data_IF_289977284614
#
_entry.id   IF_289977284614
#
_cell.length_a   1.000
_cell.length_b   1.000
_cell.length_c   1.000
_cell.angle_alpha   90.00
_cell.angle_beta   90.00
_cell.angle_gamma   90.00
#
_symmetry.space_group_name_H-M   'P 1'
#
loop_
_entity.id
_entity.type
_entity.pdbx_description
1 polymer ?
#
# COMPACT_ATOMS: atom_id res chain seq x y z
N UNK A 1 -10.02 -14.05 -63.61
CA UNK A 1 -9.73 -13.10 -62.20
C UNK A 1 -9.56 -13.71 -61.01
N UNK A 2 -10.04 -14.81 -60.79
CA UNK A 2 -10.81 -15.44 -59.34
C UNK A 2 -9.64 -15.01 -58.30
N UNK A 3 -10.10 -14.33 -57.54
CA UNK A 3 -9.56 -13.86 -55.97
C UNK A 3 -10.45 -15.41 -56.01
N UNK A 4 -9.40 -16.47 -55.04
CA UNK A 4 -9.28 -16.82 -54.16
C UNK A 4 -9.48 -16.25 -52.36
N UNK A 5 -10.32 -16.45 -52.04
CA UNK A 5 -10.49 -15.97 -50.67
C UNK A 5 -10.14 -16.82 -49.29
N UNK A 6 -9.23 -17.93 -49.61
CA UNK A 6 -9.34 -18.58 -48.89
C UNK A 6 -7.90 -18.67 -48.31
N UNK A 7 -6.54 -17.63 -48.70
CA UNK A 7 -5.10 -17.23 -48.55
C UNK A 7 -5.52 -16.57 -47.28
N UNK A 8 -6.80 -16.30 -46.63
CA UNK A 8 -6.75 -15.24 -45.11
C UNK A 8 -6.95 -15.77 -43.96
N UNK A 9 -6.69 -16.95 -43.87
CA UNK A 9 -6.64 -17.57 -42.50
C UNK A 9 -5.26 -16.90 -41.57
N UNK A 10 -5.44 -16.57 -41.15
CA UNK A 10 -4.66 -16.08 -40.15
C UNK A 10 -3.77 -17.54 -39.19
N UNK A 11 -2.33 -17.47 -39.53
CA UNK A 11 -1.61 -18.62 -39.20
C UNK A 11 -1.75 -18.75 -37.71
N UNK A 12 -2.00 -19.91 -37.37
CA UNK A 12 -1.45 -19.98 -35.64
C UNK A 12 -0.06 -19.69 -35.77
N UNK A 13 -0.21 -18.65 -34.63
CA UNK A 13 1.35 -18.21 -34.08
C UNK A 13 2.16 -19.51 -33.92
N UNK A 14 3.67 -19.22 -34.76
CA UNK A 14 4.75 -19.93 -34.84
C UNK A 14 5.17 -20.66 -33.58
N UNK A 15 4.53 -22.01 -33.60
CA UNK A 15 5.17 -23.21 -32.51
C UNK A 15 6.85 -22.66 -33.19
N UNK A 16 7.75 -22.37 -32.10
CA UNK A 16 9.26 -22.33 -32.18
C UNK A 16 9.29 -24.18 -32.34
N UNK A 17 9.64 -24.67 -33.50
CA UNK A 17 9.76 -26.03 -33.94
C UNK A 17 11.64 -26.25 -33.51
N UNK A 18 12.01 -26.80 -32.56
CA UNK A 18 13.42 -27.23 -31.93
C UNK A 18 13.59 -27.13 -30.61
N UNK A 19 12.84 -26.67 -29.98
CA UNK A 19 13.67 -26.88 -28.31
C UNK A 19 12.91 -28.34 -27.59
N UNK A 20 13.91 -28.79 -27.43
CA UNK A 20 13.79 -29.93 -26.65
C UNK A 20 13.47 -30.16 -25.53
N UNK A 21 11.47 -30.52 -25.59
CA UNK A 21 10.58 -31.01 -24.75
C UNK A 21 10.49 -30.78 -23.27
N UNK A 22 11.84 -31.28 -22.65
CA UNK A 22 12.42 -31.32 -21.31
C UNK A 22 12.75 -29.61 -20.86
N UNK A 23 13.08 -29.19 -21.76
CA UNK A 23 13.69 -27.54 -21.46
C UNK A 23 12.80 -26.83 -21.23
N UNK A 24 11.47 -26.45 -21.96
CA UNK A 24 10.65 -26.51 -22.34
C UNK A 24 9.51 -26.08 -21.33
N UNK A 25 9.26 -27.52 -20.49
CA UNK A 25 8.98 -28.22 -19.26
C UNK A 25 9.61 -27.44 -18.29
N UNK A 26 11.18 -27.28 -17.73
CA UNK A 26 11.67 -26.52 -17.23
C UNK A 26 11.16 -25.02 -17.00
N UNK A 27 11.17 -24.85 -18.55
CA UNK A 27 11.27 -23.05 -18.45
C UNK A 27 9.68 -23.01 -18.10
N UNK A 28 8.62 -23.64 -18.36
CA UNK A 28 7.38 -23.66 -17.84
C UNK A 28 7.13 -24.05 -16.37
N UNK A 29 7.94 -24.53 -16.09
CA UNK A 29 7.70 -24.72 -14.08
C UNK A 29 8.45 -22.98 -13.63
N UNK A 30 9.87 -23.18 -14.24
CA UNK A 30 10.77 -21.78 -13.18
C UNK A 30 9.60 -20.70 -13.81
N UNK A 31 8.54 -20.50 -14.82
CA UNK A 31 7.96 -18.85 -14.83
C UNK A 31 6.93 -19.49 -14.25
N UNK A 32 6.04 -20.71 -13.82
CA UNK A 32 4.92 -20.87 -12.47
C UNK A 32 5.86 -20.15 -11.19
N UNK A 33 7.05 -20.89 -10.87
CA UNK A 33 7.72 -20.70 -9.69
C UNK A 33 7.98 -18.87 -9.31
N UNK A 34 8.56 -18.36 -10.51
CA UNK A 34 8.26 -16.80 -10.59
C UNK A 34 6.99 -16.67 -9.97
N UNK A 35 5.99 -16.76 -11.19
CA UNK A 35 4.61 -16.19 -10.57
C UNK A 35 4.00 -16.42 -9.34
N UNK A 36 4.45 -17.53 -9.02
CA UNK A 36 3.71 -18.11 -7.23
C UNK A 36 4.51 -17.30 -6.35
N UNK A 37 5.99 -17.16 -6.29
CA UNK A 37 6.71 -16.37 -5.42
C UNK A 37 5.89 -15.29 -5.47
N UNK A 38 5.79 -14.43 -6.72
CA UNK A 38 5.02 -13.30 -6.60
C UNK A 38 3.81 -12.92 -5.88
N UNK A 39 2.81 -14.39 -5.95
CA UNK A 39 1.53 -13.84 -5.43
C UNK A 39 1.97 -14.09 -3.95
N UNK A 40 3.39 -15.24 -3.15
CA UNK A 40 3.27 -14.96 -1.92
C UNK A 40 3.50 -13.86 -1.48
N UNK A 41 4.14 -13.16 -1.89
CA UNK A 41 4.72 -11.84 -1.61
C UNK A 41 3.18 -11.09 -1.61
N UNK A 42 2.71 -10.68 -2.81
CA UNK A 42 1.47 -10.23 -2.76
C UNK A 42 0.44 -10.76 -1.64
N UNK A 43 0.57 -11.77 -1.24
CA UNK A 43 -0.83 -12.49 -0.26
C UNK A 43 -0.19 -11.69 1.29
N UNK A 44 1.53 -11.81 1.15
CA UNK A 44 2.14 -11.43 2.59
C UNK A 44 1.81 -9.92 2.85
N UNK A 45 2.26 -9.10 1.70
CA UNK A 45 2.18 -7.93 2.14
C UNK A 45 0.72 -7.58 2.62
N UNK A 46 -0.93 -8.13 1.71
CA UNK A 46 -1.98 -7.77 2.48
C UNK A 46 -2.37 -7.85 3.38
N UNK A 47 -1.56 -9.56 3.88
CA UNK A 47 -1.78 -10.20 4.95
C UNK A 47 -1.09 -9.17 6.51
N UNK A 48 0.24 -8.32 6.18
CA UNK A 48 0.56 -6.92 6.95
C UNK A 48 -0.20 -5.89 7.45
N UNK A 49 -0.83 -5.49 5.93
CA UNK A 49 -1.65 -4.24 5.93
C UNK A 49 -2.77 -4.63 7.26
N UNK A 50 -3.68 -5.88 6.95
CA UNK A 50 -4.42 -6.49 7.70
C UNK A 50 -4.11 -6.20 9.21
N UNK A 51 -2.56 -6.59 9.63
CA UNK A 51 -1.99 -6.41 10.66
C UNK A 51 -1.97 -5.42 11.64
N UNK A 52 -1.46 -4.83 10.43
CA UNK A 52 -1.13 -3.16 10.76
C UNK A 52 -2.70 -2.34 11.55
N UNK A 53 -3.86 -2.70 10.28
CA UNK A 53 -4.55 -2.67 10.76
C UNK A 53 -5.43 -2.67 12.20
N UNK A 54 -5.31 -3.87 12.68
CA UNK A 54 -5.60 -4.78 13.89
C UNK A 54 -4.84 -3.67 14.82
N UNK A 55 -3.51 -3.19 14.86
CA UNK A 55 -3.12 -2.61 15.75
C UNK A 55 -3.73 -1.18 16.19
N UNK A 56 -4.30 -0.54 15.34
CA UNK A 56 -4.63 1.30 15.07
C UNK A 56 -6.15 0.90 15.48
N UNK A 57 -7.01 -0.55 15.70
CA UNK A 57 -8.43 -0.39 16.63
C UNK A 57 -7.94 -0.61 17.55
N UNK A 58 -8.56 0.24 18.20
CA UNK A 58 -8.64 0.87 19.96
C UNK A 58 -9.42 -0.36 20.35
N UNK A 59 -9.98 -1.39 20.42
CA UNK A 59 -10.79 -1.85 21.32
C UNK A 59 -9.98 -3.43 21.39
N UNK A 60 -10.40 -3.78 22.84
CA UNK A 60 -9.49 -4.77 24.16
C UNK A 60 -9.16 -6.49 23.62
N UNK A 61 -9.86 -6.88 21.78
CA UNK A 61 -9.49 -8.32 21.55
C UNK A 61 -9.15 -8.19 20.24
N UNK A 62 -8.10 -7.29 19.90
CA UNK A 62 -7.19 -7.54 18.65
C UNK A 62 -7.22 -8.81 17.69
N UNK A 63 -6.71 -9.96 18.97
CA UNK A 63 -5.81 -10.83 18.66
C UNK A 63 -6.49 -11.98 17.79
N UNK A 64 -7.94 -11.77 17.97
CA UNK A 64 -8.77 -12.65 17.31
C UNK A 64 -9.98 -12.42 16.69
N UNK A 65 -9.86 -11.19 16.02
CA UNK A 65 -10.57 -10.67 15.01
C UNK A 65 -10.53 -11.43 13.85
N UNK A 66 -11.57 -11.52 13.02
CA UNK A 66 -11.62 -12.09 11.44
C UNK A 66 -11.33 -10.82 10.83
N UNK A 67 -10.77 -11.41 9.54
CA UNK A 67 -10.33 -10.70 8.17
C UNK A 67 -11.47 -9.60 8.05
N UNK A 68 -12.49 -10.27 7.95
CA UNK A 68 -13.88 -9.08 7.72
C UNK A 68 -14.32 -8.28 9.12
N UNK A 69 -13.69 -8.48 9.76
CA UNK A 69 -14.19 -7.75 11.01
C UNK A 69 -13.82 -6.47 11.14
N UNK A 70 -11.98 -7.02 11.09
CA UNK A 70 -11.20 -5.81 10.74
C UNK A 70 -11.44 -4.84 10.29
N UNK A 71 -11.89 -5.04 8.55
CA UNK A 71 -11.97 -4.37 8.06
C UNK A 71 -13.48 -3.46 7.92
N UNK A 72 -14.53 -4.13 8.46
CA UNK A 72 -15.64 -3.36 9.25
C UNK A 72 -15.38 -2.54 10.36
N UNK A 73 -14.55 -2.74 11.17
CA UNK A 73 -14.07 -1.89 12.43
C UNK A 73 -13.77 -1.07 12.30
N UNK A 74 -12.57 -1.15 11.06
CA UNK A 74 -11.88 -0.24 10.32
C UNK A 74 -12.62 1.06 9.45
N UNK A 75 -13.76 0.83 8.98
CA UNK A 75 -14.91 1.55 8.00
C UNK A 75 -15.50 1.99 9.55
N UNK A 76 -16.23 1.46 9.92
CA UNK A 76 -16.52 2.00 11.20
C UNK A 76 -15.45 2.88 12.33
N UNK A 77 -14.48 3.00 12.19
CA UNK A 77 -13.60 4.10 12.96
C UNK A 77 -13.48 5.83 12.49
N UNK A 78 -13.46 4.86 10.98
CA UNK A 78 -13.19 6.40 10.16
C UNK A 78 -14.33 7.00 10.78
N UNK A 79 -15.61 6.29 10.08
CA UNK A 79 -17.03 6.86 10.61
C UNK A 79 -16.89 7.81 11.92
N UNK A 80 -16.75 7.34 12.68
CA UNK A 80 -16.66 7.53 13.83
C UNK A 80 -15.46 9.23 14.34
N UNK A 81 -14.72 8.62 13.72
CA UNK A 81 -13.54 9.57 13.79
C UNK A 81 -13.68 11.06 13.21
N UNK A 82 -14.29 10.88 11.74
CA UNK A 82 -15.04 11.70 11.34
C UNK A 82 -16.33 12.58 11.93
N UNK A 83 -17.00 11.65 12.28
CA UNK A 83 -18.05 12.39 13.16
C UNK A 83 -17.12 13.25 14.74
N UNK A 84 -16.67 12.77 15.19
CA UNK A 84 -15.83 13.56 16.38
C UNK A 84 -14.95 14.28 16.26
N UNK A 85 -14.38 14.89 14.45
CA UNK A 85 -13.94 15.95 14.66
C UNK A 85 -14.56 17.26 13.98
N UNK A 86 -15.49 16.38 13.40
CA UNK A 86 -17.27 17.75 13.30
C UNK A 86 -17.58 18.18 14.61
N UNK A 87 -18.30 17.35 15.38
CA UNK A 87 -18.18 17.90 16.66
C UNK A 87 -17.53 18.58 17.47
N UNK A 88 -16.11 18.12 17.30
CA UNK A 88 -15.06 19.19 17.90
C UNK A 88 -14.50 20.26 17.50
N UNK A 89 -14.73 20.59 16.16
CA UNK A 89 -14.72 21.59 15.49
C UNK A 89 -15.99 22.49 15.71
N UNK A 90 -17.01 22.22 15.79
CA UNK A 90 -18.06 23.13 15.94
C UNK A 90 -17.92 23.30 17.20
N UNK A 91 -17.51 22.50 18.47
CA UNK A 91 -17.46 23.19 19.81
C UNK A 91 -16.58 24.31 20.06
N UNK A 92 -15.22 23.83 18.84
CA UNK A 92 -14.26 25.11 19.19
C UNK A 92 -14.67 26.12 18.55
N UNK A 93 -15.18 26.13 17.43
CA UNK A 93 -15.98 27.42 17.17
C UNK A 93 -16.67 28.27 18.09
N UNK A 94 -18.01 27.49 18.34
CA UNK A 94 -18.35 28.14 19.72
C UNK A 94 -17.99 28.76 20.88
N UNK A 95 -16.94 27.93 20.82
CA UNK A 95 -15.75 28.55 22.30
C UNK A 95 -15.12 29.50 21.68
N UNK A 96 -14.37 29.67 20.49
CA UNK A 96 -13.49 31.11 19.76
C UNK A 96 -14.93 32.29 19.78
N UNK A 97 -15.87 31.46 19.45
CA UNK A 97 -17.35 33.61 19.10
C UNK A 97 -17.35 33.77 20.63
N UNK A 98 -17.81 32.36 21.73
CA UNK A 98 -17.74 32.92 23.22
C UNK A 98 -16.54 34.06 23.47
N UNK A 99 -15.57 33.33 23.54
CA UNK A 99 -14.12 33.82 23.79
C UNK A 99 -14.07 35.37 23.74
N UNK A 100 -14.21 35.85 21.52
CA UNK A 100 -14.47 36.99 21.22
C UNK A 100 -15.66 37.74 21.59
N UNK A 101 -16.68 36.93 21.89
CA UNK A 101 -17.91 38.31 22.50
C UNK A 101 -17.79 38.48 24.21
N UNK A 102 -16.93 37.82 24.56
CA UNK A 102 -16.49 38.71 26.00
C UNK A 102 -15.45 39.38 26.17
N UNK A 103 -14.24 39.30 25.11
CA UNK A 103 -13.06 40.34 25.11
C UNK A 103 -14.02 41.45 24.80
N UNK A 104 -14.96 41.61 23.69
CA UNK A 104 -15.68 42.78 23.15
C UNK A 104 -16.41 43.27 24.07
N UNK A 105 -17.18 42.69 24.88
CA UNK A 105 -17.94 43.30 26.00
C UNK A 105 -17.00 43.64 27.39
N UNK A 106 -15.58 43.14 27.68
CA UNK A 106 -15.52 43.93 28.52
C UNK A 106 -13.98 44.94 28.34
N UNK A 107 -14.25 45.44 26.82
CA UNK A 107 -13.75 46.27 26.34
C UNK A 107 -14.81 47.83 26.81
N UNK A 108 -16.09 47.74 27.17
CA UNK A 108 -16.85 48.95 27.32
C UNK A 108 -17.03 49.17 29.21
N UNK A 109 -15.84 48.30 30.13
CA UNK A 109 -16.22 48.62 31.22
C UNK A 109 -15.33 48.47 31.79
N UNK A 110 -14.55 50.18 32.33
CA UNK A 110 -13.19 50.12 33.33
C UNK A 110 -12.24 49.70 32.94
N UNK A 111 -11.05 50.63 33.03
CA UNK A 111 -9.59 50.74 33.10
C UNK A 111 -9.10 49.90 31.93
N UNK A 112 -8.71 50.59 30.91
CA UNK A 112 -7.80 49.88 30.09
C UNK A 112 -6.54 48.75 30.80
N UNK A 113 -6.44 47.82 30.07
CA UNK A 113 -5.09 46.74 30.24
C UNK A 113 -5.29 46.41 29.04
N UNK A 114 -4.30 46.74 27.79
CA UNK A 114 -3.84 46.05 26.41
C UNK A 114 -2.63 45.11 26.99
N UNK A 115 -3.22 44.13 27.43
CA UNK A 115 -2.08 42.69 27.60
C UNK A 115 -1.70 42.50 26.59
N UNK A 116 -0.51 42.23 26.42
CA UNK A 116 0.39 42.51 25.15
C UNK A 116 0.30 40.60 24.87
N UNK A 117 0.17 41.58 22.99
CA UNK A 117 0.46 40.66 22.41
C UNK A 117 0.95 39.38 22.85
N UNK A 118 0.30 38.10 23.12
CA UNK A 118 0.30 36.79 22.80
C UNK A 118 0.23 36.66 20.68
N UNK A 119 1.90 36.62 20.20
CA UNK A 119 1.78 36.62 18.90
C UNK A 119 1.45 35.16 18.84
N UNK A 120 -0.14 35.12 18.33
CA UNK A 120 -0.62 33.94 17.77
C UNK A 120 -0.45 34.31 16.45
N UNK A 121 1.48 34.21 15.97
CA UNK A 121 1.50 34.27 14.58
C UNK A 121 0.34 33.98 13.81
N UNK A 122 0.08 34.25 13.15
CA UNK A 122 -1.28 34.42 12.10
C UNK A 122 -0.72 33.89 10.90
N UNK A 123 -0.28 32.89 10.45
CA UNK A 123 0.19 31.99 9.56
C UNK A 123 -0.77 31.72 8.43
N UNK A 124 -2.10 32.81 7.74
CA UNK A 124 -2.67 32.70 7.13
C UNK A 124 -2.19 31.86 5.61
N UNK A 125 -2.66 30.71 5.57
CA UNK A 125 -2.63 30.36 4.42
C UNK A 125 -3.41 28.88 4.24
N UNK A 126 -4.24 28.43 3.76
CA UNK A 126 -4.46 28.82 2.57
C UNK A 126 -3.33 27.88 1.64
N UNK A 127 -3.19 26.72 1.77
CA UNK A 127 -1.75 25.93 0.50
C UNK A 127 -1.98 24.82 0.91
N UNK A 128 -2.43 24.43 0.09
CA UNK A 128 -2.42 22.96 -0.57
C UNK A 128 -1.90 21.37 0.73
N UNK A 129 -2.77 21.14 1.46
CA UNK A 129 -2.04 19.44 1.75
C UNK A 129 -2.62 18.87 0.12
N UNK A 130 -1.12 19.11 -1.24
CA UNK A 130 -0.97 17.93 -1.57
C UNK A 130 0.51 17.86 -1.29
N UNK A 131 0.74 16.34 -1.39
CA UNK A 131 2.34 15.91 -1.48
C UNK A 131 3.39 16.24 0.30
N UNK A 132 3.12 15.74 1.38
CA UNK A 132 3.79 14.92 1.89
C UNK A 132 3.45 13.11 2.08
N UNK A 133 3.64 12.67 1.20
CA UNK A 133 3.86 10.99 1.27
C UNK A 133 5.10 11.10 0.71
N UNK A 134 6.46 11.06 1.40
CA UNK A 134 7.73 10.31 0.73
C UNK A 134 7.62 9.11 -0.09
N UNK A 135 7.48 9.47 -1.48
CA UNK A 135 7.37 8.20 -2.32
C UNK A 135 8.69 7.63 -1.65
N UNK A 136 9.02 6.45 -0.44
CA UNK A 136 10.50 5.81 -0.59
C UNK A 136 10.16 4.39 -1.10
N UNK A 137 9.55 4.35 -2.29
CA UNK A 137 9.65 3.22 -3.46
C UNK A 137 11.26 3.77 -4.01
N UNK A 138 11.94 3.44 -3.50
CA UNK A 138 12.83 3.61 -4.60
C UNK A 138 13.38 2.57 -5.82
N UNK A 139 13.20 3.05 -6.98
CA UNK A 139 13.23 1.46 -8.06
C UNK A 139 14.70 2.09 -7.61
N UNK A 140 15.30 0.97 -6.93
CA UNK A 140 16.98 0.62 -7.20
C UNK A 140 16.71 -0.63 -8.49
N UNK A 141 16.28 -0.03 -9.52
CA UNK A 141 17.36 -0.50 -10.72
C UNK A 141 19.32 -0.53 -10.34
N UNK A 142 19.30 -1.40 -9.86
CA UNK A 142 20.59 -1.38 -10.19
C UNK A 142 20.70 -2.82 -10.70
N UNK A 143 21.46 -3.21 -12.36
CA UNK A 143 22.11 -3.66 -13.22
C UNK A 143 22.70 -5.07 -12.43
N UNK A 144 22.34 -6.10 -12.60
CA UNK A 144 23.65 -7.22 -13.49
C UNK A 144 24.76 -7.70 -12.57
N UNK A 145 24.62 -8.55 -11.72
CA UNK A 145 25.76 -9.53 -11.42
C UNK A 145 24.97 -10.96 -12.60
N UNK A 146 25.98 -11.42 -14.10
CA UNK A 146 25.57 -12.14 -14.58
C UNK A 146 26.73 -13.18 -13.69
N UNK A 147 27.35 -13.91 -13.17
CA UNK A 147 27.93 -14.53 -12.80
C UNK A 147 27.75 -15.30 -11.49
N UNK A 148 27.07 -16.44 -12.14
CA UNK A 148 27.14 -18.03 -11.49
C UNK A 148 26.30 -19.49 -12.24
N UNK A 149 27.56 -19.67 -13.20
CA UNK A 149 28.68 -20.28 -12.68
C UNK A 149 27.84 -21.55 -12.49
N UNK A 150 27.64 -22.09 -13.56
CA UNK A 150 27.88 -23.94 -13.93
C UNK A 150 29.12 -24.10 -12.93
N UNK A 151 28.42 -25.10 -11.41
CA UNK A 151 29.62 -26.36 -11.57
C UNK A 151 28.18 -27.09 -10.20
N UNK A 152 28.47 -28.31 -10.14
CA UNK A 152 28.41 -29.11 -9.35
C UNK A 152 26.25 -30.01 -9.54
N UNK A 153 25.90 -30.16 -10.50
CA UNK A 153 25.77 -31.73 -10.19
C UNK A 153 26.28 -32.66 -11.23
N UNK A 154 28.05 -32.79 -10.96
CA UNK A 154 28.36 -34.48 -11.36
C UNK A 154 27.38 -35.47 -11.01
N UNK A 155 27.73 -36.44 -11.70
CA UNK A 155 27.31 -37.51 -12.04
C UNK A 155 27.50 -38.47 -10.82
N UNK A 156 26.57 -39.20 -10.06
CA UNK A 156 27.40 -40.22 -9.22
C UNK A 156 26.43 -41.53 -9.30
N UNK A 157 26.54 -41.78 -10.63
CA UNK A 157 26.40 -43.15 -10.71
C UNK A 157 27.02 -43.90 -10.33
N UNK A 158 27.74 -44.38 -9.03
CA UNK A 158 28.34 -45.08 -8.64
C UNK A 158 27.57 -46.04 -6.93
N UNK A 159 27.58 -47.14 -7.51
CA UNK A 159 27.30 -48.15 -5.82
C UNK A 159 25.42 -48.19 -5.16
N UNK A 160 25.09 -48.65 -5.84
CA UNK A 160 24.04 -50.25 -5.24
C UNK A 160 23.78 -51.20 -5.83
N UNK A 161 24.86 -52.05 -6.13
CA UNK A 161 25.29 -53.54 -6.13
C UNK A 161 25.36 -54.30 -5.21
N UNK A 162 25.02 -55.24 -4.55
CA UNK A 162 25.21 -56.38 -3.52
C UNK A 162 23.95 -55.38 -1.77
N UNK A 163 23.49 -56.29 -1.54
CA UNK A 163 22.92 -57.42 -1.26
C UNK A 163 21.79 -57.79 -1.22
#
# INVERSE_FOLDING_TARGET
MDFNPKSLIPQPLVRCVGRPKKLLDRESRSRRDVANNHERKRMQSINDGIQALRRILRHKDIEKLSKATVLLRSAEYVIHLESELSLLADENYRLKCLVKQLFHKNVFGGTGMPFPHLFYSQKSMSESTEKLIPNDYNSDESEMDDNNGVDNIAMDLTKCSKK
#
